data_IF_769692465411
#
_entry.id   IF_769692465411
#
_cell.length_a   1.000
_cell.length_b   1.000
_cell.length_c   1.000
_cell.angle_alpha   90.00
_cell.angle_beta   90.00
_cell.angle_gamma   90.00
#
_symmetry.space_group_name_H-M   'P 1'
#
loop_
_entity.id
_entity.type
_entity.pdbx_description
1 polymer ?
#
# COMPACT_ATOMS: atom_id res chain seq x y z
N UNK A 1 21.36 41.81 17.90
CA UNK A 1 20.66 40.89 17.54
C UNK A 1 21.54 39.65 17.51
N UNK A 2 22.08 38.48 18.16
CA UNK A 2 22.98 37.47 17.75
C UNK A 2 22.92 36.83 15.97
N UNK A 3 23.36 36.92 15.44
CA UNK A 3 23.18 36.43 14.30
C UNK A 3 23.21 34.69 14.75
N UNK A 4 22.66 33.95 14.71
CA UNK A 4 22.54 32.42 14.60
C UNK A 4 22.65 31.77 13.48
N UNK A 5 24.08 31.00 13.56
CA UNK A 5 24.20 30.37 12.22
C UNK A 5 23.45 28.92 12.09
N UNK A 6 23.54 28.93 10.57
CA UNK A 6 22.26 28.11 10.35
C UNK A 6 22.42 26.94 10.84
N UNK A 7 23.50 26.26 10.58
CA UNK A 7 23.96 24.79 11.16
C UNK A 7 23.30 24.80 13.05
N UNK A 8 23.25 26.18 13.40
CA UNK A 8 22.79 26.23 15.08
C UNK A 8 21.27 26.08 14.93
N UNK A 9 20.72 26.74 14.27
CA UNK A 9 19.06 26.35 13.74
C UNK A 9 19.07 25.12 13.91
N UNK A 10 19.12 24.31 12.79
CA UNK A 10 19.32 22.84 12.56
C UNK A 10 19.07 22.07 13.94
N UNK A 11 20.17 22.39 14.93
CA UNK A 11 20.51 21.68 16.08
C UNK A 11 19.05 21.56 17.21
N UNK A 12 18.30 22.71 16.92
CA UNK A 12 17.17 22.61 17.94
C UNK A 12 16.31 22.23 17.41
N UNK A 13 15.67 21.85 16.09
CA UNK A 13 14.85 21.03 15.67
C UNK A 13 14.53 19.55 15.59
N UNK A 14 15.80 19.02 16.20
CA UNK A 14 15.93 17.34 16.84
C UNK A 14 14.88 17.04 17.89
N UNK A 15 14.49 15.98 17.06
CA UNK A 15 13.75 15.50 18.10
C UNK A 15 14.38 14.74 19.80
N UNK A 16 13.91 14.66 20.38
CA UNK A 16 14.79 14.20 21.71
C UNK A 16 13.79 13.13 22.41
N UNK A 17 14.57 12.13 22.83
CA UNK A 17 14.12 10.57 23.41
C UNK A 17 15.11 10.73 24.67
N UNK A 18 14.73 9.85 25.79
CA UNK A 18 15.16 9.62 27.04
C UNK A 18 14.93 7.83 26.65
N UNK A 19 16.31 7.73 26.16
CA UNK A 19 16.52 5.83 26.44
C UNK A 19 17.93 5.69 27.00
N UNK A 20 17.37 3.96 27.77
CA UNK A 20 17.88 3.15 28.50
C UNK A 20 19.18 2.62 27.56
N UNK A 21 20.55 2.39 28.00
CA UNK A 21 21.97 1.83 27.16
C UNK A 21 21.79 0.38 27.93
N UNK A 22 21.61 -0.33 26.59
CA UNK A 22 21.54 -1.80 26.31
C UNK A 22 22.92 -2.02 27.39
N UNK A 23 23.00 -3.75 28.06
CA UNK A 23 24.56 -3.89 28.24
C UNK A 23 25.59 -4.16 27.12
N UNK A 24 25.07 -4.39 26.06
CA UNK A 24 25.10 -4.59 24.58
C UNK A 24 26.07 -3.13 24.05
N UNK A 25 25.90 -1.81 25.29
CA UNK A 25 26.25 -0.27 24.44
C UNK A 25 25.57 -0.19 23.97
N UNK A 26 23.76 -0.52 23.43
CA UNK A 26 23.39 -0.37 22.28
C UNK A 26 22.12 0.23 22.87
N UNK A 27 21.64 1.20 22.13
CA UNK A 27 20.46 2.18 22.19
C UNK A 27 19.84 1.74 21.43
N UNK A 28 18.06 1.51 21.52
CA UNK A 28 17.05 1.41 20.71
C UNK A 28 16.05 2.10 20.20
N UNK A 29 15.80 2.75 19.20
CA UNK A 29 15.27 4.05 18.60
C UNK A 29 14.18 3.72 17.15
N UNK A 30 12.97 3.39 17.54
CA UNK A 30 11.92 2.83 16.13
C UNK A 30 12.68 1.77 15.33
N UNK A 31 12.84 0.91 16.00
CA UNK A 31 13.18 -0.56 15.68
C UNK A 31 14.69 -0.79 15.28
N UNK A 32 15.07 -0.17 15.51
CA UNK A 32 16.93 0.43 14.80
C UNK A 32 17.58 0.30 16.18
N UNK A 33 19.23 -0.12 15.93
CA UNK A 33 19.74 -0.34 17.56
C UNK A 33 20.83 0.98 16.83
N UNK A 34 22.01 1.54 17.86
CA UNK A 34 22.73 2.33 17.78
C UNK A 34 23.25 1.92 18.62
N UNK A 35 24.99 2.13 18.25
CA UNK A 35 26.45 1.98 19.26
C UNK A 35 26.43 3.19 20.35
N UNK A 36 26.57 2.63 20.94
CA UNK A 36 27.48 4.25 22.39
C UNK A 36 28.03 3.50 22.60
N UNK A 37 28.80 4.13 23.27
CA UNK A 37 30.13 4.43 24.02
C UNK A 37 29.74 3.81 25.39
N UNK A 38 31.16 2.44 25.77
CA UNK A 38 30.65 1.36 26.71
C UNK A 38 30.52 2.16 28.17
N UNK A 39 30.98 3.84 28.25
CA UNK A 39 30.84 3.88 30.01
C UNK A 39 29.37 4.65 29.51
N UNK A 40 28.60 4.22 28.98
CA UNK A 40 27.25 4.65 29.18
C UNK A 40 26.41 3.36 29.07
N UNK A 41 26.51 2.32 29.21
CA UNK A 41 25.87 1.31 29.69
C UNK A 41 24.98 1.38 31.04
N UNK A 42 23.81 1.20 30.72
CA UNK A 42 22.94 1.26 32.03
C UNK A 42 22.62 2.57 32.29
N UNK A 43 23.23 3.57 31.64
CA UNK A 43 22.61 4.59 32.16
C UNK A 43 21.55 5.26 31.40
N UNK A 44 20.76 6.13 31.33
CA UNK A 44 19.63 7.22 30.31
C UNK A 44 20.59 7.96 29.76
N UNK A 45 20.37 8.07 28.27
CA UNK A 45 20.80 9.04 27.74
C UNK A 45 19.70 10.00 26.92
N UNK A 46 19.97 11.21 26.84
CA UNK A 46 19.35 11.72 25.43
C UNK A 46 19.71 11.83 23.89
N UNK A 47 18.83 11.62 23.48
CA UNK A 47 18.84 10.89 21.86
C UNK A 47 17.93 11.66 20.81
N UNK A 48 19.10 12.39 20.14
CA UNK A 48 18.48 13.62 19.71
C UNK A 48 19.18 13.16 18.01
N UNK A 49 17.30 13.29 16.98
CA UNK A 49 17.74 12.75 16.10
C UNK A 49 16.52 13.81 15.04
N UNK A 50 16.69 13.45 13.31
CA UNK A 50 15.97 13.21 12.81
C UNK A 50 14.94 12.53 12.40
N UNK A 51 13.27 12.92 12.55
CA UNK A 51 12.22 11.66 12.32
C UNK A 51 12.44 11.15 11.10
N UNK A 52 12.81 11.94 9.87
CA UNK A 52 13.40 11.74 8.40
C UNK A 52 14.71 11.27 7.72
N UNK A 53 15.50 11.15 9.07
CA UNK A 53 16.62 10.57 9.03
C UNK A 53 17.52 9.86 9.62
N UNK A 54 17.07 8.64 10.46
CA UNK A 54 17.80 7.57 10.96
C UNK A 54 19.48 7.17 10.98
N UNK A 55 19.59 8.04 9.85
CA UNK A 55 21.21 7.46 9.53
C UNK A 55 22.47 7.66 10.78
N UNK A 56 22.01 8.87 11.11
CA UNK A 56 22.98 9.35 12.40
C UNK A 56 22.26 10.12 12.98
N UNK A 57 22.45 9.46 14.76
CA UNK A 57 21.45 10.23 15.96
C UNK A 57 22.75 10.82 16.73
N UNK A 58 22.39 11.83 17.97
CA UNK A 58 23.23 12.70 18.36
C UNK A 58 22.77 12.22 20.04
N UNK A 59 24.10 11.34 21.13
CA UNK A 59 23.84 11.14 22.60
C UNK A 59 24.70 12.16 22.97
N UNK A 60 23.36 12.70 23.72
CA UNK A 60 23.68 13.50 25.07
C UNK A 60 23.52 12.91 26.68
N UNK A 61 24.36 13.46 27.40
CA UNK A 61 23.98 12.52 28.90
C UNK A 61 24.37 14.14 29.91
N UNK A 62 23.27 14.53 30.54
CA UNK A 62 23.17 15.41 31.33
C UNK A 62 23.18 16.84 30.69
N UNK A 63 22.47 17.25 29.27
CA UNK A 63 22.87 18.27 28.74
C UNK A 63 23.71 18.73 27.79
N UNK A 64 25.08 17.75 27.70
CA UNK A 64 25.86 17.28 27.46
C UNK A 64 26.30 16.46 26.21
N UNK A 65 27.05 17.40 24.74
CA UNK A 65 26.78 16.32 23.56
C UNK A 65 28.41 15.30 23.89
N UNK A 66 28.10 14.13 23.63
CA UNK A 66 28.91 12.78 24.17
C UNK A 66 29.62 12.67 22.50
N UNK A 67 28.70 12.12 22.02
CA UNK A 67 28.90 10.95 20.52
C UNK A 67 27.99 11.22 19.61
N UNK A 68 27.87 11.29 18.25
CA UNK A 68 27.42 10.78 16.90
C UNK A 68 26.67 9.28 16.70
N UNK A 69 26.19 8.55 17.30
CA UNK A 69 26.05 7.02 17.25
C UNK A 69 24.99 6.83 15.58
N UNK A 70 25.61 5.49 14.73
CA UNK A 70 25.42 5.56 13.50
C UNK A 70 24.48 4.21 13.68
N UNK A 71 23.56 3.95 12.81
CA UNK A 71 22.76 2.85 12.71
C UNK A 71 23.50 1.11 12.59
N UNK A 72 23.32 0.65 13.81
CA UNK A 72 24.28 -0.84 13.64
C UNK A 72 23.40 -1.81 12.72
N UNK A 73 24.25 -1.83 11.67
CA UNK A 73 23.62 -2.68 10.86
C UNK A 73 23.72 -4.36 10.84
N UNK A 74 23.24 -5.24 11.73
CA UNK A 74 23.21 -6.25 12.23
C UNK A 74 23.23 -7.29 10.29
N UNK A 75 24.12 -7.85 9.99
CA UNK A 75 24.08 -8.73 9.02
C UNK A 75 22.59 -9.34 9.37
N UNK A 76 21.38 -9.08 8.25
CA UNK A 76 20.17 -10.23 8.49
C UNK A 76 21.03 -11.38 8.06
N UNK A 77 20.84 -12.46 9.20
CA UNK A 77 21.18 -13.85 9.09
C UNK A 77 20.45 -14.20 7.95
N UNK A 78 20.30 -13.94 6.78
CA UNK A 78 19.45 -14.41 5.76
C UNK A 78 19.84 -15.77 5.82
N UNK A 79 18.90 -17.00 6.37
CA UNK A 79 18.57 -18.12 6.22
C UNK A 79 18.39 -18.48 4.48
N UNK A 80 18.00 -17.75 3.59
CA UNK A 80 17.92 -17.61 1.89
C UNK A 80 19.33 -17.68 1.34
N UNK A 81 20.69 -17.98 1.97
CA UNK A 81 21.66 -18.00 1.23
C UNK A 81 21.26 -19.59 1.23
N UNK A 82 21.08 -19.64 -0.49
CA UNK A 82 20.62 -20.53 -1.16
C UNK A 82 22.17 -21.80 -1.07
N UNK A 83 21.24 -22.88 -0.40
CA UNK A 83 22.01 -23.79 -0.26
C UNK A 83 22.21 -24.34 -1.94
N UNK A 84 23.91 -23.84 -2.00
CA UNK A 84 24.56 -24.61 -3.38
C UNK A 84 23.90 -26.41 -3.42
N UNK A 85 22.80 -26.55 -3.36
CA UNK A 85 22.84 -27.72 -3.95
C UNK A 85 23.65 -28.37 -5.21
N UNK A 86 24.74 -29.69 -4.91
CA UNK A 86 25.39 -29.71 -6.10
C UNK A 86 24.55 -30.39 -7.46
N UNK A 87 24.08 -29.85 -8.34
CA UNK A 87 23.22 -29.99 -9.69
C UNK A 87 23.26 -31.65 -10.02
N UNK A 88 22.16 -31.95 -9.02
CA UNK A 88 21.90 -33.54 -9.92
C UNK A 88 22.14 -34.06 -11.49
N UNK A 89 23.27 -34.74 -11.60
CA UNK A 89 23.88 -35.05 -13.13
C UNK A 89 22.68 -35.94 -14.07
N UNK A 90 21.40 -36.25 -13.64
CA UNK A 90 20.43 -36.43 -14.70
C UNK A 90 19.32 -35.88 -14.55
N UNK A 91 18.58 -35.23 -15.67
CA UNK A 91 17.43 -34.32 -15.84
C UNK A 91 16.26 -35.51 -15.17
N UNK A 92 15.79 -35.11 -14.43
CA UNK A 92 14.29 -36.21 -13.09
C UNK A 92 13.58 -36.24 -14.90
N UNK A 93 13.00 -37.65 -14.39
CA UNK A 93 12.19 -37.91 -15.74
C UNK A 93 11.34 -37.09 -14.99
N UNK A 94 10.09 -36.66 -16.70
CA UNK A 94 9.18 -35.92 -16.19
C UNK A 94 7.83 -36.41 -16.29
N UNK A 95 7.74 -35.96 -14.87
CA UNK A 95 6.65 -36.65 -14.11
C UNK A 95 5.22 -36.39 -14.86
N UNK A 96 4.64 -37.04 -15.37
CA UNK A 96 3.27 -36.77 -16.05
C UNK A 96 1.95 -36.41 -14.90
N UNK A 97 2.21 -36.03 -13.70
CA UNK A 97 1.56 -35.32 -12.58
C UNK A 97 1.11 -33.91 -12.87
N UNK A 98 0.15 -33.22 -13.59
CA UNK A 98 0.35 -32.09 -13.52
C UNK A 98 -0.08 -31.43 -11.79
N UNK A 99 0.78 -31.32 -11.15
CA UNK A 99 0.86 -30.82 -10.09
C UNK A 99 0.73 -29.35 -9.98
N UNK A 100 0.93 -28.23 -11.16
CA UNK A 100 0.36 -27.12 -11.46
C UNK A 100 -1.21 -26.80 -11.22
N UNK A 101 -2.05 -27.93 -11.88
CA UNK A 101 -3.46 -28.01 -12.11
C UNK A 101 -4.07 -27.85 -10.34
N UNK A 102 -3.36 -28.87 -10.17
CA UNK A 102 -3.71 -29.26 -8.58
C UNK A 102 -3.29 -27.99 -7.59
N UNK A 103 -2.21 -27.38 -7.94
CA UNK A 103 -2.22 -26.33 -6.86
C UNK A 103 -3.06 -25.20 -7.02
N UNK A 104 -3.66 -24.79 -8.49
CA UNK A 104 -4.23 -23.54 -9.08
C UNK A 104 -5.80 -24.35 -8.77
N UNK A 105 -6.36 -25.22 -8.55
CA UNK A 105 -7.38 -26.11 -8.00
C UNK A 105 -7.76 -25.51 -6.67
N UNK A 106 -6.58 -26.42 -6.00
CA UNK A 106 -6.56 -26.15 -4.54
C UNK A 106 -6.57 -24.55 -4.13
N UNK A 107 -5.98 -23.44 -4.66
CA UNK A 107 -5.99 -22.22 -4.64
C UNK A 107 -7.47 -21.39 -4.76
N UNK A 108 -8.01 -21.57 -6.10
CA UNK A 108 -9.02 -21.37 -6.28
C UNK A 108 -10.11 -21.48 -5.14
N UNK A 109 -10.46 -23.25 -4.78
CA UNK A 109 -11.30 -23.43 -3.84
C UNK A 109 -10.62 -22.61 -2.47
N UNK A 110 -9.55 -22.48 -2.13
CA UNK A 110 -9.14 -21.69 -0.90
C UNK A 110 -10.09 -20.05 -0.82
N UNK A 111 -9.92 -19.23 -1.75
CA UNK A 111 -10.77 -18.63 -2.18
C UNK A 111 -12.14 -18.56 -2.19
N UNK A 112 -12.47 -19.17 -2.83
CA UNK A 112 -14.06 -19.32 -2.69
C UNK A 112 -14.50 -19.59 -1.25
N UNK A 113 -13.72 -20.39 0.10
CA UNK A 113 -14.24 -20.93 1.02
C UNK A 113 -13.54 -19.06 1.43
N UNK A 114 -12.77 -18.72 1.62
CA UNK A 114 -12.54 -17.42 1.99
C UNK A 114 -13.81 -16.64 1.97
N UNK A 115 -13.94 -16.40 0.55
CA UNK A 115 -15.01 -15.73 0.34
C UNK A 115 -16.38 -15.70 0.85
N UNK A 116 -17.02 -17.25 0.68
CA UNK A 116 -18.20 -17.74 1.46
C UNK A 116 -18.25 -17.53 2.83
N UNK A 117 -17.14 -17.51 4.01
CA UNK A 117 -16.60 -17.12 5.10
C UNK A 117 -17.09 -15.87 5.11
N UNK A 118 -16.20 -15.01 4.16
CA UNK A 118 -16.85 -13.26 4.60
C UNK A 118 -18.21 -13.03 3.90
N UNK A 119 -18.94 -13.76 3.07
CA UNK A 119 -20.12 -13.39 2.80
C UNK A 119 -21.68 -14.19 3.92
N UNK A 120 -20.80 -15.11 4.42
CA UNK A 120 -21.55 -15.76 5.68
C UNK A 120 -21.70 -15.22 6.86
N UNK A 121 -20.81 -13.82 6.81
CA UNK A 121 -21.52 -12.84 8.09
C UNK A 121 -22.28 -11.87 8.07
N UNK A 122 -23.06 -11.41 6.57
CA UNK A 122 -23.80 -10.44 5.85
C UNK A 122 -25.17 -11.08 6.29
N UNK A 123 -25.72 -11.23 7.53
CA UNK A 123 -27.42 -11.41 7.43
C UNK A 123 -28.09 -10.18 6.71
N UNK A 124 -28.01 -9.58 6.32
CA UNK A 124 -28.41 -8.39 5.60
C UNK A 124 -28.26 -8.60 4.00
N UNK A 125 -28.77 -8.89 3.18
CA UNK A 125 -29.25 -9.04 1.87
C UNK A 125 -29.53 -7.15 1.55
N UNK A 126 -28.41 -7.30 0.89
CA UNK A 126 -28.22 -5.69 0.41
C UNK A 126 -29.73 -5.45 -0.47
N UNK A 127 -30.77 -4.68 0.66
CA UNK A 127 -32.02 -4.42 -0.83
C UNK A 127 -31.31 -4.13 -1.86
N UNK A 128 -32.45 -4.98 -3.25
CA UNK A 128 -32.04 -4.50 -4.13
C UNK A 128 -32.03 -3.29 -4.48
N UNK A 129 -31.56 -2.27 -4.43
CA UNK A 129 -31.30 -0.77 -4.97
C UNK A 129 -31.33 -0.89 -6.17
N UNK A 130 -32.27 -0.74 -6.41
CA UNK A 130 -32.14 -0.01 -7.85
C UNK A 130 -30.75 1.08 -8.63
N UNK A 131 -29.56 0.31 -9.20
CA UNK A 131 -28.98 1.12 -9.58
C UNK A 131 -29.23 2.80 -10.58
N UNK A 132 -29.29 3.30 -10.08
CA UNK A 132 -30.39 4.42 -10.26
C UNK A 132 -29.20 5.91 -10.95
N UNK A 133 -29.41 5.81 -12.01
CA UNK A 133 -28.15 7.31 -12.07
C UNK A 133 -27.86 8.16 -11.66
N UNK A 134 -28.55 8.37 -10.22
CA UNK A 134 -27.66 9.13 -8.89
C UNK A 134 -26.60 8.15 -8.42
N UNK A 135 -26.89 6.56 -8.15
CA UNK A 135 -25.98 6.28 -7.71
C UNK A 135 -24.50 6.22 -8.52
N UNK A 136 -24.79 6.02 -9.44
CA UNK A 136 -23.54 6.26 -10.65
C UNK A 136 -22.67 7.39 -10.42
N UNK A 137 -23.59 8.64 -10.81
CA UNK A 137 -23.02 9.80 -10.10
C UNK A 137 -22.30 10.23 -8.28
N UNK A 138 -22.90 9.89 -7.44
CA UNK A 138 -22.23 9.22 -6.39
C UNK A 138 -21.10 8.27 -6.59
N UNK A 139 -21.10 7.17 -7.18
CA UNK A 139 -19.91 6.41 -7.35
C UNK A 139 -18.86 6.79 -7.45
N UNK A 140 -18.62 7.35 -9.00
CA UNK A 140 -17.61 8.38 -9.80
C UNK A 140 -17.02 9.60 -9.35
N UNK A 141 -18.33 10.13 -8.25
CA UNK A 141 -17.68 11.33 -7.32
C UNK A 141 -16.56 10.79 -6.35
N UNK A 142 -17.43 9.63 -5.87
CA UNK A 142 -16.56 8.99 -4.36
C UNK A 142 -15.09 8.68 -5.36
N UNK A 143 -15.17 7.63 -6.08
CA UNK A 143 -13.75 6.99 -6.36
C UNK A 143 -12.60 8.32 -6.55
N UNK A 144 -13.16 9.60 -7.38
CA UNK A 144 -12.55 10.33 -7.67
C UNK A 144 -12.05 11.61 -6.18
N UNK A 145 -12.67 10.92 -5.01
CA UNK A 145 -12.08 11.82 -3.91
C UNK A 145 -12.81 13.13 -4.36
N UNK A 146 -13.79 13.53 -4.96
CA UNK A 146 -14.44 14.60 -5.17
C UNK A 146 -15.90 14.92 -4.85
N UNK A 147 -16.39 16.05 -4.81
CA UNK A 147 -17.95 15.64 -4.22
C UNK A 147 -18.79 16.14 -5.27
N UNK A 148 -20.03 15.57 -5.26
CA UNK A 148 -20.39 15.35 -6.44
C UNK A 148 -21.21 17.12 -7.06
N UNK A 149 -21.18 18.08 -6.31
CA UNK A 149 -21.10 19.16 -6.79
C UNK A 149 -20.01 19.99 -7.04
N UNK A 150 -18.75 19.40 -6.78
CA UNK A 150 -17.75 19.80 -7.38
C UNK A 150 -17.71 19.23 -8.77
N UNK A 151 -18.30 18.60 -9.44
CA UNK A 151 -18.40 18.55 -10.75
C UNK A 151 -18.62 19.67 -11.82
N UNK A 152 -18.28 19.71 -12.62
CA UNK A 152 -18.59 20.93 -13.57
C UNK A 152 -19.83 20.28 -14.27
N UNK A 153 -20.84 21.42 -14.81
CA UNK A 153 -22.16 20.96 -15.36
C UNK A 153 -21.95 20.33 -16.42
N UNK A 154 -20.70 20.69 -17.48
CA UNK A 154 -20.48 19.57 -18.84
C UNK A 154 -19.85 18.27 -18.06
N UNK A 155 -19.26 17.85 -17.13
CA UNK A 155 -19.08 16.56 -16.46
C UNK A 155 -19.99 15.93 -16.15
N UNK A 156 -21.17 16.47 -15.25
CA UNK A 156 -22.46 15.88 -15.64
C UNK A 156 -23.01 15.74 -16.43
N UNK A 157 -23.28 16.41 -17.55
CA UNK A 157 -24.01 16.27 -18.59
C UNK A 157 -23.16 15.14 -19.44
N UNK A 158 -21.63 14.93 -19.19
CA UNK A 158 -21.59 13.68 -20.28
C UNK A 158 -21.67 12.39 -19.27
N UNK A 159 -22.01 12.55 -17.99
CA UNK A 159 -22.25 11.23 -17.24
C UNK A 159 -23.84 10.58 -17.48
N UNK A 160 -24.61 11.54 -17.84
CA UNK A 160 -25.63 11.97 -18.02
C UNK A 160 -25.79 10.84 -19.12
N UNK A 161 -25.23 11.55 -20.38
CA UNK A 161 -25.21 10.71 -21.58
C UNK A 161 -25.00 9.36 -21.74
N UNK A 162 -23.72 9.30 -21.06
CA UNK A 162 -23.16 7.99 -21.14
C UNK A 162 -23.72 7.02 -20.43
N UNK A 163 -24.42 7.28 -19.42
CA UNK A 163 -25.58 6.20 -18.71
C UNK A 163 -26.84 5.99 -19.74
N UNK A 164 -27.59 7.13 -20.84
CA UNK A 164 -28.58 6.69 -21.62
C UNK A 164 -27.99 6.28 -22.48
N UNK A 165 -26.87 6.25 -22.86
CA UNK A 165 -26.19 5.38 -24.42
C UNK A 165 -25.64 3.90 -24.20
N UNK A 166 -25.61 3.67 -22.85
CA UNK A 166 -24.43 2.45 -22.00
C UNK A 166 -25.11 1.68 -20.89
N UNK A 167 -26.25 2.36 -20.33
CA UNK A 167 -26.76 1.87 -19.20
C UNK A 167 -27.87 0.77 -19.23
N UNK A 168 -27.67 -0.22 -18.58
CA UNK A 168 -27.27 -0.02 -16.77
C UNK A 168 -25.80 -0.60 -16.40
N UNK A 169 -25.09 0.26 -16.00
CA UNK A 169 -23.75 -0.28 -15.41
C UNK A 169 -24.04 -1.02 -14.37
N UNK A 170 -23.21 -2.60 -14.28
CA UNK A 170 -23.01 -2.60 -13.05
C UNK A 170 -21.70 -2.50 -11.89
N UNK A 171 -22.34 -2.06 -11.02
CA UNK A 171 -21.52 -1.45 -9.58
C UNK A 171 -19.94 -1.59 -9.39
N UNK A 172 -19.72 -3.63 -9.45
CA UNK A 172 -18.58 -3.82 -9.65
C UNK A 172 -17.55 -3.09 -10.34
N UNK A 173 -18.62 -3.45 -11.58
CA UNK A 173 -17.73 -2.91 -12.69
C UNK A 173 -17.28 -1.68 -12.88
N UNK A 174 -17.62 -0.58 -12.45
CA UNK A 174 -17.56 0.81 -12.17
C UNK A 174 -16.05 1.10 -11.52
N UNK A 175 -16.07 0.76 -10.38
CA UNK A 175 -14.85 0.46 -9.00
C UNK A 175 -13.72 0.01 -9.41
N UNK A 176 -14.29 -1.04 -10.65
CA UNK A 176 -12.54 -1.35 -11.07
C UNK A 176 -11.88 -1.14 -12.17
N UNK A 177 -12.93 -0.54 -13.34
CA UNK A 177 -12.39 0.88 -14.18
C UNK A 177 -12.05 1.74 -13.85
N UNK A 178 -12.71 2.49 -12.89
CA UNK A 178 -12.13 3.74 -12.29
C UNK A 178 -10.25 3.19 -11.32
N UNK A 179 -10.76 2.45 -10.76
CA UNK A 179 -9.42 1.57 -10.18
C UNK A 179 -8.14 1.80 -10.94
N UNK A 180 -8.55 0.80 -11.72
CA UNK A 180 -7.73 0.75 -13.25
C UNK A 180 -6.69 2.16 -13.77
N UNK A 181 -7.80 2.92 -14.71
CA UNK A 181 -7.97 3.96 -14.87
C UNK A 181 -6.74 5.01 -14.10
N UNK A 182 -7.38 4.88 -12.44
CA UNK A 182 -6.89 5.98 -11.50
C UNK A 182 -5.17 5.09 -11.37
N UNK A 183 -4.86 4.23 -11.44
CA UNK A 183 -3.87 3.74 -11.08
C UNK A 183 -2.70 3.65 -12.66
N UNK A 184 -3.17 4.10 -13.84
CA UNK A 184 -2.57 3.93 -14.95
C UNK A 184 -2.24 5.47 -15.20
N UNK A 185 -3.12 6.69 -14.77
CA UNK A 185 -2.94 8.43 -15.23
C UNK A 185 -3.15 8.71 -13.62
N UNK A 186 -3.56 8.46 -12.84
CA UNK A 186 -3.42 9.25 -11.49
C UNK A 186 -5.15 10.01 -11.54
N UNK A 187 -5.39 10.69 -10.61
CA UNK A 187 -6.48 11.63 -10.19
C UNK A 187 -6.92 12.91 -11.25
N UNK A 188 -5.48 13.49 -11.99
CA UNK A 188 -5.84 14.87 -12.22
C UNK A 188 -5.88 14.53 -14.00
N UNK A 189 -7.15 13.49 -14.18
CA UNK A 189 -7.49 13.53 -15.53
C UNK A 189 -8.86 14.08 -15.92
N UNK A 190 -9.33 14.49 -17.04
CA UNK A 190 -10.81 14.86 -17.43
C UNK A 190 -11.94 13.56 -17.08
N UNK A 191 -12.68 14.22 -16.94
CA UNK A 191 -13.71 12.65 -16.24
C UNK A 191 -14.33 11.94 -17.63
N UNK A 192 -14.14 12.40 -19.14
CA UNK A 192 -14.00 12.01 -20.04
C UNK A 192 -13.20 10.75 -20.29
N UNK A 193 -12.34 11.01 -19.74
CA UNK A 193 -10.79 9.54 -19.65
C UNK A 193 -11.46 8.77 -19.23
N UNK A 194 -12.20 8.83 -17.74
CA UNK A 194 -12.73 7.78 -16.81
C UNK A 194 -14.52 7.33 -17.10
N UNK A 195 -15.04 7.84 -18.00
CA UNK A 195 -15.97 7.27 -18.77
C UNK A 195 -15.67 6.27 -19.41
N UNK A 196 -14.65 6.86 -20.33
CA UNK A 196 -13.82 5.99 -21.58
C UNK A 196 -13.69 4.71 -21.33
N UNK A 197 -13.36 4.79 -19.86
CA UNK A 197 -12.61 3.20 -19.07
C UNK A 197 -13.58 2.40 -18.75
N UNK A 198 -14.55 3.00 -17.90
CA UNK A 198 -15.77 2.60 -17.79
C UNK A 198 -17.02 1.55 -19.12
N UNK A 199 -16.85 2.61 -19.76
CA UNK A 199 -17.78 1.84 -21.31
C UNK A 199 -16.52 1.06 -21.79
N UNK A 200 -15.70 1.45 -21.69
CA UNK A 200 -14.43 0.02 -22.58
C UNK A 200 -14.70 -1.17 -21.56
N UNK A 201 -14.74 -0.94 -20.68
CA UNK A 201 -14.77 -2.40 -19.46
C UNK A 201 -16.21 -2.67 -19.22
N UNK A 202 -17.43 -2.34 -19.83
CA UNK A 202 -18.66 -2.86 -20.21
C UNK A 202 -18.59 -3.60 -20.96
N UNK A 203 -18.52 -3.08 -22.01
CA UNK A 203 -18.36 -3.46 -23.82
C UNK A 203 -17.72 -5.14 -23.39
N UNK A 204 -16.41 -4.82 -23.01
CA UNK A 204 -15.48 -5.90 -23.16
C UNK A 204 -15.96 -7.17 -21.90
N UNK A 205 -16.75 -6.67 -20.89
CA UNK A 205 -17.67 -7.37 -20.12
C UNK A 205 -18.74 -8.47 -20.53
N UNK A 206 -19.52 -7.56 -21.70
CA UNK A 206 -20.83 -7.59 -22.50
C UNK A 206 -20.48 -8.80 -23.46
N UNK A 207 -19.37 -8.50 -24.01
CA UNK A 207 -18.26 -9.30 -25.33
C UNK A 207 -18.14 -10.95 -24.45
N UNK A 208 -17.78 -11.31 -23.67
CA UNK A 208 -16.76 -12.25 -22.51
C UNK A 208 -18.25 -13.13 -22.33
N UNK A 209 -19.38 -12.44 -21.84
CA UNK A 209 -20.36 -12.92 -21.74
C UNK A 209 -21.08 -13.95 -22.61
N UNK A 210 -21.14 -13.26 -23.91
CA UNK A 210 -21.92 -13.86 -25.02
C UNK A 210 -20.97 -14.79 -25.50
N UNK A 211 -19.17 -14.51 -25.69
CA UNK A 211 -18.54 -15.60 -25.68
C UNK A 211 -18.98 -17.16 -25.16
N UNK A 212 -19.42 -17.23 -23.71
CA UNK A 212 -19.81 -18.11 -22.95
C UNK A 212 -20.55 -18.66 -23.11
N UNK A 213 -21.38 -18.36 -23.75
CA UNK A 213 -23.09 -19.30 -24.40
C UNK A 213 -23.16 -19.61 -25.47
N UNK A 214 -22.19 -19.47 -26.37
CA UNK A 214 -21.94 -20.48 -27.60
C UNK A 214 -20.63 -21.97 -27.52
#
# INVERSE_FOLDING_TARGET
MRKIEEKQLQAIFLWRENRKVDKLGQVSLQGLKFEVASFLVGKTVEIRYNHFDLSQVFIYQNGQFLQKARQTTLPRWNTSKKQNQPKPSSPPPKSGINHLEHLEEQHRQHKKDQAKKMLGRQGQSPRRETFTVTHFFKAVATALHRKVEQLHANELQLLQQAWNAYGPFQPPLIHIALAKAILAKGYDQHISFYLQAIINSHLNHQNKNNQKEK
#
